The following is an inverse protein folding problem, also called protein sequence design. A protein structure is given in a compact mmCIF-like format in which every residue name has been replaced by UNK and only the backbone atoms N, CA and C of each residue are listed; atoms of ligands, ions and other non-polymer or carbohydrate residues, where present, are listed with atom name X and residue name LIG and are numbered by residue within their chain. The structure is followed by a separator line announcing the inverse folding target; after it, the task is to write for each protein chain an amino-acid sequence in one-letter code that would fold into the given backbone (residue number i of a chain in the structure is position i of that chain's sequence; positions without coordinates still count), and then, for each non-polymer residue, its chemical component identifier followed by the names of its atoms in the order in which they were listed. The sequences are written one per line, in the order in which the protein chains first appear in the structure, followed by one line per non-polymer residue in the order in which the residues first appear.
data_IF_694111222805
#
_entry.id   IF_694111222805
#
_cell.length_a   1.000
_cell.length_b   1.000
_cell.length_c   1.000
_cell.angle_alpha   90.00
_cell.angle_beta   90.00
_cell.angle_gamma   90.00
#
_symmetry.space_group_name_H-M   'P 1'
#
loop_
_entity.id
_entity.type
_entity.pdbx_description
1 polymer ?
#
# COMPACT_ATOMS: atom_id res chain seq x y z
N UNK A 1 -10.54 -22.06 5.73
CA UNK A 1 -9.73 -20.64 6.04
C UNK A 1 -8.66 -20.77 6.78
N UNK A 2 -7.54 -20.72 5.81
CA UNK A 2 -5.90 -20.95 6.17
C UNK A 2 -5.90 -19.52 6.90
N UNK A 3 -5.82 -18.91 7.68
CA UNK A 3 -5.54 -17.69 8.37
C UNK A 3 -4.36 -17.15 7.64
N UNK A 4 -4.42 -16.32 6.96
CA UNK A 4 -3.37 -15.20 6.26
C UNK A 4 -2.65 -14.77 7.34
N UNK A 5 -1.34 -14.48 7.28
CA UNK A 5 -0.65 -14.06 8.32
C UNK A 5 -0.85 -12.78 8.72
N UNK A 6 -1.61 -12.17 9.50
CA UNK A 6 -1.80 -10.80 10.09
C UNK A 6 -0.55 -9.57 9.09
N UNK A 7 -0.50 -8.66 8.49
CA UNK A 7 0.71 -8.09 8.16
C UNK A 7 1.43 -7.38 9.70
N UNK A 8 2.28 -8.12 9.59
CA UNK A 8 4.00 -8.33 10.75
C UNK A 8 4.31 -6.80 10.69
N UNK A 9 5.28 -6.90 11.98
CA UNK A 9 6.20 -5.95 11.86
C UNK A 9 7.07 -5.48 10.23
N UNK A 10 7.87 -7.28 10.23
CA UNK A 10 8.38 -7.31 8.76
C UNK A 10 8.25 -6.87 7.56
N UNK A 11 6.31 -7.02 7.10
CA UNK A 11 5.68 -6.07 6.20
C UNK A 11 5.69 -4.84 6.76
N UNK A 12 6.08 -4.64 7.84
CA UNK A 12 5.10 -2.61 7.90
C UNK A 12 7.08 -1.96 7.22
N UNK A 13 7.90 -2.60 7.87
CA UNK A 13 9.44 -2.20 7.44
C UNK A 13 9.79 -2.15 6.25
N UNK A 14 9.24 -3.23 5.72
CA UNK A 14 9.02 -3.20 3.48
C UNK A 14 8.25 -2.10 3.15
N UNK A 15 7.29 -2.06 3.93
CA UNK A 15 6.44 -1.35 3.17
C UNK A 15 7.00 0.41 3.26
N UNK A 16 7.54 0.57 4.75
CA UNK A 16 8.57 2.29 5.02
C UNK A 16 9.03 2.17 4.10
N UNK A 17 10.40 1.08 3.92
CA UNK A 17 11.45 1.30 3.07
C UNK A 17 10.93 1.28 1.53
N UNK A 18 10.21 0.79 1.31
CA UNK A 18 9.47 1.24 -0.31
C UNK A 18 8.88 2.40 -0.55
N UNK A 19 7.87 3.25 0.48
CA UNK A 19 7.78 4.77 0.02
C UNK A 19 8.98 5.64 0.40
N UNK A 20 9.87 5.25 1.06
CA UNK A 20 11.17 6.20 1.26
C UNK A 20 12.06 6.38 0.04
N UNK A 21 12.12 5.10 -0.67
CA UNK A 21 12.48 4.88 -2.00
C UNK A 21 11.57 5.51 -3.04
N UNK A 22 10.82 5.13 -2.92
CA UNK A 22 9.82 6.21 -4.08
C UNK A 22 9.84 7.53 -3.99
N UNK A 23 9.91 8.11 -2.44
CA UNK A 23 9.85 9.61 -2.38
C UNK A 23 11.42 10.12 -3.25
N UNK A 24 12.56 8.96 -2.88
CA UNK A 24 13.75 9.24 -3.10
C UNK A 24 13.56 9.75 -5.00
N UNK A 25 13.03 8.45 -5.61
CA UNK A 25 13.02 8.62 -6.72
C UNK A 25 12.38 10.04 -7.26
N UNK A 26 10.86 9.63 -6.76
CA UNK A 26 10.14 11.00 -7.32
C UNK A 26 10.87 12.51 -7.24
N UNK A 27 11.21 12.56 -5.84
CA UNK A 27 12.12 13.82 -5.75
C UNK A 27 13.17 13.82 -7.15
N UNK A 28 13.82 12.93 -7.31
CA UNK A 28 15.23 13.07 -8.23
C UNK A 28 14.44 13.20 -9.50
N UNK A 29 13.73 12.08 -9.89
CA UNK A 29 12.78 12.72 -10.84
C UNK A 29 12.74 14.28 -11.21
N UNK A 30 11.75 14.78 -10.16
CA UNK A 30 11.11 16.02 -10.39
C UNK A 30 12.20 17.29 -10.25
N UNK A 31 13.26 17.04 -9.77
CA UNK A 31 14.38 18.07 -9.29
C UNK A 31 15.46 17.45 -10.75
N UNK A 32 14.99 16.65 -11.54
CA UNK A 32 16.22 16.06 -13.36
C UNK A 32 15.34 17.42 -13.87
N UNK A 33 13.29 17.86 -13.85
CA UNK A 33 12.41 18.29 -14.34
C UNK A 33 13.31 19.91 -14.23
N UNK A 34 13.34 20.40 -12.65
CA UNK A 34 13.59 22.03 -12.48
C UNK A 34 14.69 22.15 -12.25
N UNK A 35 15.34 23.62 -12.33
CA UNK A 35 16.53 24.16 -11.64
C UNK A 35 16.80 23.95 -10.33
N UNK A 36 15.89 24.00 -9.09
CA UNK A 36 15.45 24.23 -7.78
C UNK A 36 15.15 22.45 -7.55
N UNK A 37 16.12 22.10 -6.11
CA UNK A 37 15.83 21.27 -5.31
C UNK A 37 15.08 21.14 -4.45
N UNK A 38 14.65 20.00 -3.34
CA UNK A 38 13.66 19.71 -2.76
C UNK A 38 14.26 19.96 -1.14
N UNK A 39 13.87 20.99 -0.87
CA UNK A 39 14.32 21.06 0.37
C UNK A 39 13.58 20.05 1.70
N UNK A 40 13.76 19.62 2.02
CA UNK A 40 13.97 18.48 3.33
C UNK A 40 13.82 19.14 4.48
N UNK A 41 12.85 18.73 5.34
CA UNK A 41 12.91 18.35 6.76
C UNK A 41 11.98 17.14 7.54
N UNK A 42 12.79 16.72 8.39
CA UNK A 42 12.81 15.11 9.11
C UNK A 42 12.32 15.65 10.41
N UNK A 43 11.03 15.08 10.62
CA UNK A 43 10.07 15.64 11.86
C UNK A 43 9.50 14.11 12.74
N UNK A 44 9.18 14.46 14.15
CA UNK A 44 9.22 12.93 14.88
C UNK A 44 7.75 13.50 15.66
N UNK A 45 7.03 12.63 15.89
CA UNK A 45 5.78 12.68 16.28
C UNK A 45 5.91 12.73 18.25
N UNK A 46 5.14 13.24 19.17
CA UNK A 46 5.52 12.13 20.61
C UNK A 46 4.14 12.86 21.21
N UNK A 47 3.90 11.84 22.11
CA UNK A 47 2.44 11.97 22.76
C UNK A 47 2.90 13.02 24.28
N UNK A 48 1.84 13.64 24.93
CA UNK A 48 2.14 14.41 26.17
C UNK A 48 2.93 13.50 27.04
N UNK A 49 3.44 12.88 26.43
CA UNK A 49 4.56 11.97 27.91
C UNK A 49 5.63 11.76 27.11
N UNK A 50 6.20 12.42 26.15
CA UNK A 50 7.40 12.22 25.36
C UNK A 50 7.73 11.22 24.62
N UNK A 51 6.52 9.93 24.54
CA UNK A 51 6.88 8.92 23.64
C UNK A 51 6.76 8.96 22.43
N UNK A 52 7.30 8.32 21.38
CA UNK A 52 7.99 8.76 20.25
C UNK A 52 6.11 8.04 19.61
N UNK A 53 5.48 8.85 18.68
CA UNK A 53 4.32 8.26 17.95
C UNK A 53 4.96 8.03 16.43
N UNK A 54 5.96 8.02 16.00
CA UNK A 54 6.45 7.87 14.11
C UNK A 54 6.85 9.46 14.11
N UNK A 55 6.67 9.44 12.89
CA UNK A 55 7.19 11.22 12.30
C UNK A 55 6.98 10.56 11.19
N UNK A 56 7.84 11.89 10.15
CA UNK A 56 7.92 11.81 8.46
C UNK A 56 9.22 12.68 8.08
N UNK A 57 9.25 12.51 6.83
CA UNK A 57 10.18 12.78 6.03
C UNK A 57 8.97 13.87 5.05
N UNK A 58 9.30 15.68 5.43
CA UNK A 58 8.80 16.39 4.40
C UNK A 58 9.22 16.90 3.14
N UNK A 59 9.08 16.64 2.03
CA UNK A 59 9.99 17.45 0.75
C UNK A 59 9.59 18.52 0.06
N UNK A 60 10.18 19.57 0.23
CA UNK A 60 9.30 20.80 -0.25
C UNK A 60 10.24 21.57 -1.38
N UNK A 61 9.61 21.61 -2.82
CA UNK A 61 10.22 22.29 -3.96
C UNK A 61 9.11 23.48 -4.35
N UNK A 62 9.79 25.01 -4.16
CA UNK A 62 9.29 26.09 -4.60
C UNK A 62 9.94 27.14 -4.94
N UNK A 63 9.51 27.57 -5.58
CA UNK A 63 9.76 28.64 -6.78
C UNK A 63 10.50 28.17 -8.27
N UNK A 64 10.64 27.21 -8.45
CA UNK A 64 11.11 26.39 -9.21
C UNK A 64 10.99 26.86 -11.09
N UNK A 65 11.05 26.85 -11.74
CA UNK A 65 11.19 27.13 -13.04
C UNK A 65 10.06 26.30 -13.58
N UNK A 66 10.25 25.00 -13.22
CA UNK A 66 8.89 23.53 -13.64
C UNK A 66 7.59 23.79 -12.93
N UNK A 67 8.00 23.69 -11.67
CA UNK A 67 7.15 23.81 -10.46
C UNK A 67 7.07 25.04 -9.85
N UNK A 68 5.78 25.81 -9.85
CA UNK A 68 6.03 26.37 -8.59
C UNK A 68 5.63 26.39 -7.31
N UNK A 69 5.33 25.38 -7.11
CA UNK A 69 5.15 24.58 -5.84
C UNK A 69 5.09 22.79 -5.56
N UNK A 70 6.30 22.09 -5.22
CA UNK A 70 5.53 20.57 -5.20
C UNK A 70 6.29 19.89 -3.78
N UNK A 71 5.48 19.42 -3.46
CA UNK A 71 5.32 18.58 -2.05
C UNK A 71 5.51 17.01 -2.13
N UNK A 72 6.75 16.10 -1.52
CA UNK A 72 6.60 15.00 -1.71
C UNK A 72 6.75 14.62 0.06
N UNK A 73 5.62 13.88 0.64
CA UNK A 73 5.72 13.66 1.79
C UNK A 73 5.71 12.18 1.98
N UNK A 74 6.57 11.83 3.07
CA UNK A 74 6.38 10.35 3.86
C UNK A 74 6.00 10.63 5.20
N UNK A 75 5.16 9.85 5.45
CA UNK A 75 4.81 9.94 7.07
C UNK A 75 4.56 8.03 7.65
N UNK A 76 4.86 8.12 8.76
CA UNK A 76 4.87 6.54 9.48
C UNK A 76 4.81 6.56 10.95
N UNK A 77 3.11 6.84 11.42
CA UNK A 77 2.78 7.48 12.35
C UNK A 77 2.12 5.97 13.31
N UNK A 78 1.96 6.03 14.86
CA UNK A 78 1.14 5.24 15.72
C UNK A 78 0.61 6.10 16.25
N UNK A 79 -0.49 5.40 16.95
CA UNK A 79 -1.18 6.11 18.17
C UNK A 79 -2.92 5.36 18.44
N UNK A 80 -2.97 6.14 18.79
CA UNK A 80 -4.61 5.49 19.52
C UNK A 80 -5.89 6.48 19.01
N UNK A 81 -7.09 5.58 18.73
CA UNK A 81 -8.10 5.73 18.07
C UNK A 81 -9.06 5.33 18.64
N UNK A 82 -10.22 6.42 18.95
CA UNK A 82 -11.16 5.79 19.30
C UNK A 82 -12.58 5.01 18.60
N UNK A 83 -13.37 4.11 19.48
CA UNK A 83 -13.53 2.84 19.11
C UNK A 83 -14.89 3.70 17.63
N UNK A 84 -15.18 4.86 18.04
CA UNK A 84 -16.69 5.48 16.90
C UNK A 84 -15.59 6.40 15.71
N UNK A 85 -14.66 6.64 16.14
CA UNK A 85 -13.43 6.93 14.74
C UNK A 85 -12.92 6.20 13.86
N UNK A 86 -12.98 4.89 14.71
CA UNK A 86 -12.43 3.66 14.00
C UNK A 86 -13.25 2.33 13.21
N UNK A 87 -14.56 2.33 14.51
CA UNK A 87 -15.82 2.36 12.96
C UNK A 87 -15.91 3.29 11.56
N UNK A 88 -16.17 4.60 11.84
CA UNK A 88 -16.02 5.52 10.58
C UNK A 88 -15.51 4.90 9.56
N UNK A 89 -14.07 5.11 10.06
CA UNK A 89 -12.82 4.69 9.08
C UNK A 89 -12.92 3.46 8.30
N UNK A 90 -13.43 2.54 8.74
CA UNK A 90 -13.87 0.82 8.03
C UNK A 90 -14.81 0.88 7.75
N UNK A 91 -16.18 1.80 7.37
CA UNK A 91 -16.81 1.95 6.88
C UNK A 91 -16.95 2.47 5.10
N UNK A 92 -16.92 1.60 4.92
CA UNK A 92 -16.88 2.29 2.94
C UNK A 92 -18.37 2.90 3.00
N UNK A 93 -18.56 4.32 3.20
CA UNK A 93 -20.10 4.89 3.29
C UNK A 93 -19.79 5.35 1.69
N UNK A 94 -18.53 5.79 1.10
CA UNK A 94 -19.08 6.65 0.11
C UNK A 94 -19.57 6.11 -0.93
N UNK A 95 -20.97 7.08 -1.61
CA UNK A 95 -21.55 6.67 -2.62
C UNK A 95 -21.86 5.13 -2.96
N UNK A 96 -22.23 4.61 -1.86
CA UNK A 96 -22.80 2.80 -2.12
C UNK A 96 -24.02 3.08 -2.99
N UNK A 97 -24.54 4.07 -3.17
CA UNK A 97 -25.68 3.81 -3.98
C UNK A 97 -24.88 3.88 -5.75
N UNK A 98 -23.64 4.53 -5.58
CA UNK A 98 -23.17 4.77 -6.94
C UNK A 98 -21.81 3.72 -7.15
N UNK A 99 -21.36 3.30 -6.50
CA UNK A 99 -20.41 2.44 -6.69
C UNK A 99 -20.81 0.89 -5.59
N UNK A 100 -20.53 -0.13 -5.82
CA UNK A 100 -20.85 -1.02 -5.35
C UNK A 100 -19.35 -1.96 -5.12
N UNK A 101 -18.75 -1.32 -4.30
CA UNK A 101 -17.21 -1.67 -3.98
C UNK A 101 -17.31 -3.33 -3.30
N UNK A 102 -18.02 -3.53 -2.78
CA UNK A 102 -18.34 -4.84 -2.31
C UNK A 102 -17.06 -6.15 -2.79
N UNK A 103 -17.06 -6.14 -4.17
CA UNK A 103 -16.66 -6.88 -5.53
C UNK A 103 -14.77 -6.96 -5.07
N UNK A 104 -14.66 -5.55 -4.68
CA UNK A 104 -13.14 -5.36 -4.48
C UNK A 104 -12.22 -4.75 -3.07
N UNK A 105 -13.35 -4.00 -2.52
CA UNK A 105 -12.79 -3.66 -0.86
C UNK A 105 -13.96 -4.02 -0.09
N UNK A 106 -13.72 -5.24 0.20
CA UNK A 106 -14.56 -6.07 1.51
C UNK A 106 -14.13 -5.38 2.75
N UNK A 107 -15.48 -5.09 3.47
CA UNK A 107 -15.03 -5.05 4.59
C UNK A 107 -15.89 -5.08 5.58
N UNK A 108 -16.08 -6.43 6.37
CA UNK A 108 -16.84 -6.77 7.23
C UNK A 108 -16.56 -5.94 8.59
N UNK A 109 -18.12 -5.43 9.23
CA UNK A 109 -17.50 -4.57 10.45
C UNK A 109 -16.74 -5.28 11.49
N UNK A 110 -16.00 -3.92 11.72
CA UNK A 110 -14.91 -4.44 12.53
C UNK A 110 -15.19 -4.54 14.14
N UNK A 111 -16.65 -4.78 14.32
CA UNK A 111 -17.24 -5.11 15.76
C UNK A 111 -17.16 -7.04 15.05
N UNK A 112 -17.92 -7.45 14.18
CA UNK A 112 -17.63 -9.04 13.50
C UNK A 112 -16.87 -9.27 13.24
N UNK A 113 -15.69 -8.57 13.39
CA UNK A 113 -14.18 -9.08 13.11
C UNK A 113 -13.36 -9.19 14.41
N UNK A 114 -13.95 -8.06 15.42
CA UNK A 114 -13.35 -8.31 16.73
C UNK A 114 -13.77 -9.21 17.15
N UNK A 115 -15.48 -9.89 16.73
CA UNK A 115 -16.29 -10.82 18.11
C UNK A 115 -15.48 -12.61 17.38
N UNK A 116 -15.51 -12.76 16.16
CA UNK A 116 -14.54 -13.44 15.24
C UNK A 116 -12.98 -13.65 16.16
N UNK A 117 -12.16 -12.78 16.33
CA UNK A 117 -11.45 -12.72 17.02
C UNK A 117 -11.01 -13.19 18.16
N UNK A 118 -12.21 -12.84 19.19
CA UNK A 118 -12.63 -12.67 20.31
C UNK A 118 -12.75 -14.45 21.17
N UNK A 119 -13.57 -14.96 19.99
CA UNK A 119 -14.14 -16.42 20.20
C UNK A 119 -13.66 -17.24 19.82
N UNK A 120 -12.54 -16.98 18.63
CA UNK A 120 -11.63 -17.76 18.17
C UNK A 120 -10.59 -18.59 18.90
N UNK A 121 -10.00 -16.93 19.67
CA UNK A 121 -8.61 -17.02 20.61
C UNK A 121 -9.14 -17.06 21.90
N UNK A 122 -10.28 -17.73 22.77
CA UNK A 122 -10.77 -17.67 24.20
C UNK A 122 -10.30 -16.13 24.78
N UNK A 123 -10.10 -15.05 24.00
CA UNK A 123 -9.63 -13.82 24.97
C UNK A 123 -10.78 -12.73 25.02
N UNK A 124 -10.35 -11.98 26.10
CA UNK A 124 -10.67 -10.60 26.42
C UNK A 124 -10.40 -9.53 26.19
N UNK A 125 -11.15 -8.81 25.32
CA UNK A 125 -10.47 -7.39 25.25
C UNK A 125 -10.64 -6.53 26.52
N UNK A 126 -9.22 -5.53 26.63
CA UNK A 126 -8.67 -5.09 27.79
C UNK A 126 -8.89 -3.77 27.41
N UNK A 127 -9.39 -3.14 26.48
CA UNK A 127 -9.07 -1.62 26.32
C UNK A 127 -9.94 -1.32 25.79
N UNK A 128 -10.39 0.49 26.18
CA UNK A 128 -11.18 1.10 25.64
C UNK A 128 -10.85 1.37 24.03
N UNK A 129 -9.80 1.92 24.16
CA UNK A 129 -9.10 2.63 23.01
C UNK A 129 -8.42 1.78 22.19
N UNK A 130 -8.15 1.80 20.67
CA UNK A 130 -7.35 1.01 19.57
C UNK A 130 -6.60 1.49 19.56
N UNK A 131 -5.69 1.19 19.21
CA UNK A 131 -4.06 1.12 18.75
C UNK A 131 -4.20 1.53 17.46
N UNK A 132 -3.36 2.01 16.43
CA UNK A 132 -3.26 2.49 15.31
C UNK A 132 -2.13 2.24 14.39
N UNK A 133 -1.73 2.04 13.64
CA UNK A 133 -0.75 2.36 12.42
C UNK A 133 -1.07 2.66 11.34
N UNK A 134 -0.37 3.60 10.68
CA UNK A 134 -0.51 4.31 9.21
C UNK A 134 0.99 4.81 8.84
N UNK A 135 1.21 4.61 7.63
CA UNK A 135 2.05 4.91 6.71
C UNK A 135 1.63 4.93 5.35
N UNK A 136 2.27 6.33 5.00
CA UNK A 136 1.97 6.49 3.49
C UNK A 136 3.09 7.76 2.40
N UNK A 137 2.76 7.77 1.08
CA UNK A 137 3.43 8.62 0.45
C UNK A 137 2.58 9.75 0.06
N UNK A 138 2.46 10.96 -0.27
CA UNK A 138 1.52 11.88 -0.27
C UNK A 138 2.40 12.98 -1.33
N UNK A 139 2.26 13.04 -2.41
CA UNK A 139 2.34 14.11 -3.65
C UNK A 139 1.54 14.91 -4.15
N UNK A 140 1.68 16.11 -4.20
CA UNK A 140 1.20 17.12 -4.86
C UNK A 140 2.16 17.92 -5.66
N UNK A 141 2.22 18.38 -6.69
CA UNK A 141 2.90 18.99 -7.64
C UNK A 141 2.01 20.05 -8.09
N UNK A 142 2.30 21.38 -8.26
CA UNK A 142 1.75 22.67 -8.95
C UNK A 142 2.96 23.18 -10.01
N UNK A 143 2.53 22.84 -11.43
CA UNK A 143 3.50 23.14 -12.30
C UNK A 143 3.38 25.01 -12.49
N UNK A 144 4.53 25.62 -12.76
CA UNK A 144 4.50 27.21 -13.22
C UNK A 144 3.32 27.25 -14.86
N UNK A 145 3.65 26.38 -15.68
CA UNK A 145 3.20 26.43 -17.10
C UNK A 145 1.57 26.10 -16.68
N UNK A 146 0.56 26.58 -17.14
CA UNK A 146 -0.67 26.62 -16.88
C UNK A 146 -1.19 25.45 -17.81
N UNK A 147 -0.56 25.40 -18.83
CA UNK A 147 -0.21 24.28 -19.90
C UNK A 147 0.04 22.66 -19.16
N UNK A 148 1.00 22.84 -18.32
CA UNK A 148 0.89 21.48 -17.34
C UNK A 148 -0.02 21.26 -16.20
N UNK A 149 -0.90 20.04 -16.25
CA UNK A 149 -1.81 20.21 -15.39
C UNK A 149 -1.22 19.63 -13.87
N UNK A 150 -2.32 19.89 -12.74
CA UNK A 150 -1.21 19.82 -11.29
C UNK A 150 -1.77 18.42 -11.10
N UNK A 151 -1.05 17.34 -10.70
CA UNK A 151 -1.03 16.30 -9.87
C UNK A 151 -0.75 16.07 -8.44
N UNK A 152 -2.20 15.19 -8.12
CA UNK A 152 -2.12 14.74 -6.63
C UNK A 152 -1.72 13.56 -6.48
N UNK A 153 -0.95 12.64 -5.55
CA UNK A 153 -1.58 11.15 -5.48
C UNK A 153 -1.09 10.73 -4.18
N UNK A 154 -1.88 9.79 -3.67
CA UNK A 154 -1.57 9.23 -2.32
C UNK A 154 -1.34 7.76 -2.20
N UNK A 155 -0.99 7.00 -1.73
CA UNK A 155 -0.43 5.58 -1.30
C UNK A 155 -0.12 5.26 0.24
N UNK A 156 -1.08 4.42 0.36
CA UNK A 156 -0.64 4.37 2.42
C UNK A 156 -1.30 3.27 2.85
N UNK A 157 -1.09 2.73 3.43
CA UNK A 157 -1.63 1.25 4.53
C UNK A 157 -1.69 1.99 5.90
N UNK A 158 -2.94 1.41 6.15
CA UNK A 158 -3.19 1.25 7.81
C UNK A 158 -3.85 0.33 8.50
N UNK A 159 -3.17 0.03 9.87
CA UNK A 159 -3.35 -1.15 10.28
C UNK A 159 -3.89 -0.74 11.79
N UNK A 160 -5.25 -1.23 12.35
CA UNK A 160 -5.68 -1.48 13.47
C UNK A 160 -5.65 -2.57 14.44
N UNK A 161 -5.44 -2.29 15.90
CA UNK A 161 -4.97 -3.05 16.56
C UNK A 161 -5.95 -2.94 18.34
N UNK A 162 -6.21 -4.16 18.65
CA UNK A 162 -6.84 -3.82 20.08
C UNK A 162 -6.20 -5.02 21.13
N UNK A 163 -5.90 -3.85 22.38
CA UNK A 163 -5.46 -5.33 23.12
C UNK A 163 -6.02 -5.97 24.01
N UNK A 164 -5.57 -7.40 24.03
CA UNK A 164 -5.72 -8.43 24.43
C UNK A 164 -5.42 -9.47 25.70
N UNK A 165 -6.26 -9.67 26.52
CA UNK A 165 -5.71 -11.06 27.84
C UNK A 165 -7.04 -12.25 27.47
N UNK A 166 -6.11 -13.05 27.83
CA UNK A 166 -6.30 -14.44 28.48
C UNK A 166 -7.89 -14.50 29.12
N UNK A 167 -8.74 -14.97 28.57
CA UNK A 167 -9.78 -15.02 29.68
C UNK A 167 -9.49 -16.27 30.96
N UNK A 168 -9.81 -15.04 32.30
CA UNK A 168 -9.38 -16.28 33.23
C UNK A 168 -10.17 -17.18 33.04
N UNK A 169 -9.61 -18.32 33.32
CA UNK A 169 -10.47 -19.90 33.47
C UNK A 169 -11.44 -19.97 34.72
N UNK A 170 -12.68 -19.47 34.65
CA UNK A 170 -13.50 -19.82 35.77
C UNK A 170 -13.11 -21.53 36.26
N UNK A 171 -12.42 -21.70 37.43
CA UNK A 171 -12.33 -22.56 38.26
C UNK A 171 -13.60 -23.12 38.80
N UNK A 172 -14.18 -23.62 38.20
CA UNK A 172 -15.74 -24.19 38.94
C UNK A 172 -14.76 -25.02 39.74
N UNK A 173 -14.91 -24.89 41.10
CA UNK A 173 -14.87 -25.81 42.01
C UNK A 173 -15.57 -26.90 42.42
N UNK A 174 -14.60 -28.36 41.69
CA UNK A 174 -15.11 -29.61 41.57
C UNK A 174 -14.27 -30.18 42.52
N UNK A 175 -13.68 -30.26 43.54
CA UNK A 175 -12.58 -30.88 44.16
C UNK A 175 -13.19 -32.29 44.45
N UNK A 176 -12.04 -33.09 43.23
CA UNK A 176 -11.57 -34.46 43.83
C UNK A 176 -10.56 -35.04 43.21
N UNK A 177 -9.39 -35.38 43.83
CA UNK A 177 -8.17 -36.29 44.22
C UNK A 177 -7.22 -35.95 42.42
N UNK A 178 -6.23 -35.75 43.23
CA UNK A 178 -5.08 -35.84 42.77
C UNK A 178 -4.57 -37.66 42.43
N UNK A 179 -4.50 -38.05 41.73
CA UNK A 179 -3.30 -38.89 40.73
C UNK A 179 -2.19 -38.60 40.20
N UNK A 180 -0.76 -38.56 40.48
CA UNK A 180 0.36 -38.56 39.89
C UNK A 180 0.13 -39.47 38.07
N UNK A 181 0.30 -38.50 37.51
CA UNK A 181 0.98 -38.80 36.39
C UNK A 181 1.52 -37.12 35.36
N UNK A 182 2.78 -37.36 35.62
CA UNK A 182 3.87 -36.07 34.87
C UNK A 182 4.97 -35.63 35.94
N UNK A 183 6.00 -37.36 35.20
CA UNK A 183 7.14 -37.66 35.28
C UNK A 183 6.95 -37.80 33.82
N UNK A 184 8.23 -37.05 32.46
CA UNK A 184 8.26 -37.21 31.38
C UNK A 184 7.52 -36.28 30.47
N UNK A 185 7.96 -34.86 30.51
CA UNK A 185 8.82 -34.48 29.31
C UNK A 185 9.65 -32.85 29.49
N UNK A 186 10.55 -32.91 30.53
CA UNK A 186 11.16 -31.43 30.99
C UNK A 186 12.99 -32.31 30.59
N UNK A 187 12.99 -31.76 29.46
CA UNK A 187 14.78 -32.42 29.15
C UNK A 187 14.67 -32.42 27.91
N UNK A 188 15.34 -31.15 26.90
CA UNK A 188 16.02 -30.67 26.21
C UNK A 188 15.99 -29.59 25.89
N UNK A 189 16.84 -28.53 26.55
CA UNK A 189 17.62 -27.60 26.36
C UNK A 189 18.87 -28.01 26.04
N UNK A 190 18.98 -28.00 24.77
CA UNK A 190 20.39 -27.77 24.41
C UNK A 190 20.64 -27.41 22.56
N UNK A 191 21.15 -26.13 23.14
CA UNK A 191 21.94 -25.89 21.92
C UNK A 191 21.94 -25.66 20.38
N UNK A 192 22.00 -24.36 19.65
CA UNK A 192 22.23 -24.32 19.12
C UNK A 192 22.87 -22.41 19.05
N UNK A 193 24.39 -21.63 19.56
CA UNK A 193 24.33 -20.91 19.05
C UNK A 193 25.81 -20.56 18.34
N UNK A 194 25.30 -19.49 17.08
CA UNK A 194 26.18 -19.31 16.28
C UNK A 194 25.98 -19.19 14.97
N UNK A 195 25.36 -18.38 14.34
CA UNK A 195 25.87 -17.38 12.90
C UNK A 195 25.41 -16.11 12.83
N UNK A 196 26.05 -14.87 12.88
CA UNK A 196 25.75 -13.82 13.07
C UNK A 196 24.91 -12.95 12.10
N UNK A 197 24.07 -11.25 12.96
CA UNK A 197 23.82 -10.41 12.35
C UNK A 197 22.13 -10.70 11.93
N UNK A 198 21.61 -10.69 12.88
CA UNK A 198 20.26 -10.47 12.72
C UNK A 198 20.25 -9.33 14.10
N UNK A 199 19.98 -8.05 13.74
CA UNK A 199 19.57 -7.07 14.26
C UNK A 199 18.34 -7.53 15.10
N UNK A 200 18.60 -7.26 16.39
CA UNK A 200 17.34 -7.49 17.08
C UNK A 200 16.13 -6.12 17.05
N UNK A 201 15.35 -6.69 15.93
CA UNK A 201 14.19 -5.40 15.70
C UNK A 201 13.19 -5.48 16.74
N UNK A 202 13.37 -4.55 17.29
CA UNK A 202 12.22 -4.33 18.81
C UNK A 202 11.25 -3.91 18.07
N UNK A 203 10.30 -4.79 18.64
CA UNK A 203 8.78 -4.42 18.09
C UNK A 203 8.43 -3.17 18.60
N UNK A 204 8.18 -2.41 17.25
CA UNK A 204 7.13 -1.12 16.92
C UNK A 204 5.71 -1.33 17.87
N UNK A 205 5.54 -2.33 18.30
CA UNK A 205 4.26 -2.87 18.84
C UNK A 205 3.83 -3.75 19.93
N UNK A 206 3.87 -3.73 20.91
CA UNK A 206 3.72 -4.78 22.04
C UNK A 206 2.79 -6.02 21.59
N UNK A 207 3.75 -7.41 22.13
CA UNK A 207 2.93 -8.30 21.96
C UNK A 207 1.29 -8.62 22.58
N UNK A 208 1.01 -8.27 23.43
CA UNK A 208 -0.25 -8.36 24.38
C UNK A 208 -1.34 -7.39 22.85
N UNK A 209 -0.70 -6.64 21.91
CA UNK A 209 -1.85 -6.13 20.91
C UNK A 209 -1.90 -7.28 19.68
N UNK A 210 -3.18 -7.19 19.01
CA UNK A 210 -3.29 -8.15 17.92
C UNK A 210 -4.32 -7.28 17.04
N UNK A 211 -3.29 -7.27 15.87
CA UNK A 211 -4.20 -6.83 14.90
C UNK A 211 -5.69 -7.45 14.42
N UNK A 212 -6.61 -6.13 14.31
CA UNK A 212 -7.82 -6.36 13.82
C UNK A 212 -8.20 -6.20 12.35
N UNK A 213 -7.87 -5.43 11.52
CA UNK A 213 -7.89 -5.03 10.67
C UNK A 213 -6.64 -4.12 10.20
N UNK A 214 -6.59 -4.31 9.13
CA UNK A 214 -5.85 -3.64 7.80
C UNK A 214 -6.10 -3.65 6.48
N UNK A 215 -5.95 -2.61 5.94
CA UNK A 215 -6.29 -2.36 4.73
C UNK A 215 -4.48 -0.72 4.05
N UNK A 216 -4.99 -0.49 2.52
CA UNK A 216 -4.45 0.02 1.45
C UNK A 216 -5.52 0.73 1.50
N UNK A 217 -5.16 2.20 0.85
CA UNK A 217 -5.64 3.48 -0.04
C UNK A 217 -4.94 4.25 -0.54
N UNK A 218 -5.42 4.68 -1.43
CA UNK A 218 -4.51 5.56 -2.42
C UNK A 218 -5.36 5.88 -3.83
N UNK A 219 -4.68 6.03 -4.72
CA UNK A 219 -5.12 6.62 -5.93
C UNK A 219 -3.78 8.00 -6.42
N UNK A 220 -4.29 8.13 -7.28
CA UNK A 220 -3.72 9.43 -8.37
C UNK A 220 -4.40 10.15 -9.05
N UNK A 221 -4.37 11.66 -9.70
CA UNK A 221 -5.70 12.08 -9.97
C UNK A 221 -4.51 13.65 -11.05
N UNK A 222 -5.25 13.86 -11.92
CA UNK A 222 -5.10 14.89 -12.92
C UNK A 222 -6.18 16.44 -12.89
N UNK A 223 -5.23 17.27 -12.20
CA UNK A 223 -6.65 18.86 -12.43
C UNK A 223 -5.80 19.79 -13.08
N UNK A 224 -5.82 19.47 -14.68
CA UNK A 224 -5.65 21.35 -15.41
C UNK A 224 -6.19 22.38 -15.67
N UNK A 225 -5.40 22.95 -16.33
CA UNK A 225 -6.26 24.54 -16.41
C UNK A 225 -6.44 24.29 -17.79
N UNK A 226 -5.83 23.72 -18.64
CA UNK A 226 -6.26 23.17 -20.25
C UNK A 226 -6.16 21.88 -20.44
N UNK A 227 -7.48 21.99 -21.42
CA UNK A 227 -7.86 20.12 -21.63
C UNK A 227 -6.52 19.70 -22.92
N UNK A 228 -6.09 18.89 -22.81
CA UNK A 228 -5.06 18.23 -23.67
C UNK A 228 -5.40 16.63 -23.73
N UNK A 229 -6.84 16.09 -24.72
CA UNK A 229 -7.32 15.16 -25.08
C UNK A 229 -6.06 13.89 -24.72
N UNK A 230 -5.13 14.03 -25.67
CA UNK A 230 -4.24 12.72 -25.81
C UNK A 230 -3.14 13.05 -24.52
N UNK A 231 -3.29 13.58 -24.03
CA UNK A 231 -2.02 13.80 -22.40
C UNK A 231 -3.24 12.68 -21.22
N UNK A 232 -4.62 13.12 -21.22
CA UNK A 232 -5.77 12.53 -20.21
C UNK A 232 -5.40 10.95 -20.70
N UNK A 233 -5.64 10.48 -22.14
CA UNK A 233 -5.73 9.14 -22.32
C UNK A 233 -4.18 8.25 -21.92
N UNK A 234 -3.65 8.73 -22.56
CA UNK A 234 -2.26 8.26 -21.94
C UNK A 234 -1.91 7.85 -20.13
N UNK A 235 -2.40 9.15 -19.21
CA UNK A 235 -2.04 8.63 -18.07
C UNK A 235 -3.52 8.01 -17.63
N UNK A 236 -4.67 8.32 -18.32
CA UNK A 236 -5.55 6.88 -17.93
C UNK A 236 -5.38 5.31 -18.41
N UNK A 237 -4.57 5.63 -19.80
CA UNK A 237 -4.21 4.36 -19.99
C UNK A 237 -3.17 3.52 -19.38
N UNK A 238 -2.27 4.19 -18.33
CA UNK A 238 -1.28 3.75 -17.63
C UNK A 238 -1.90 3.11 -16.60
N UNK A 239 -2.90 3.93 -15.87
CA UNK A 239 -3.51 3.29 -14.64
C UNK A 239 -4.07 1.74 -15.12
N UNK A 240 -4.92 1.80 -15.85
CA UNK A 240 -5.66 0.57 -17.20
C UNK A 240 -4.40 -0.29 -17.31
N UNK A 241 -3.82 -0.19 -17.65
CA UNK A 241 -2.69 -1.66 -17.96
C UNK A 241 -1.49 -1.69 -16.48
N UNK A 242 -1.66 -1.03 -15.43
CA UNK A 242 -1.60 -1.20 -14.42
C UNK A 242 -2.59 -2.57 -13.44
N UNK A 243 -3.63 -1.57 -13.13
CA UNK A 243 -5.23 -2.45 -12.61
C UNK A 243 -5.34 -3.82 -13.27
N UNK A 244 -5.10 -3.78 -14.77
CA UNK A 244 -5.82 -5.15 -15.55
C UNK A 244 -4.31 -6.17 -15.32
N UNK A 245 -3.04 -5.95 -14.81
CA UNK A 245 -2.34 -6.95 -13.94
C UNK A 245 -2.72 -7.76 -13.00
N UNK A 246 -3.68 -6.78 -12.12
CA UNK A 246 -4.23 -7.61 -10.67
C UNK A 246 -5.53 -8.01 -11.05
N UNK A 247 -6.47 -6.92 -11.35
CA UNK A 247 -8.03 -7.43 -11.58
C UNK A 247 -8.42 -6.49 -12.60
N UNK A 248 -8.99 -6.95 -13.87
CA UNK A 248 -9.74 -6.03 -14.92
C UNK A 248 -10.74 -5.11 -14.58
N UNK A 249 -11.65 -5.72 -13.00
CA UNK A 249 -12.27 -4.52 -12.80
C UNK A 249 -12.12 -2.99 -12.03
N UNK A 250 -10.60 -3.26 -11.41
CA UNK A 250 -9.80 -2.55 -10.69
C UNK A 250 -10.07 -0.62 -11.30
N UNK A 251 -9.42 -1.24 -12.49
CA UNK A 251 -9.51 0.37 -13.81
C UNK A 251 -10.95 1.44 -13.50
N UNK A 252 -11.61 0.45 -13.62
CA UNK A 252 -13.25 0.53 -13.79
C UNK A 252 -13.88 1.32 -12.64
N UNK A 253 -13.79 0.58 -11.52
CA UNK A 253 -14.11 1.21 -10.19
C UNK A 253 -13.46 2.15 -9.35
N UNK A 254 -11.92 1.87 -9.68
CA UNK A 254 -11.27 3.51 -8.85
C UNK A 254 -11.18 4.50 -9.58
N UNK A 255 -11.55 4.39 -11.18
CA UNK A 255 -12.16 5.63 -11.71
C UNK A 255 -13.30 6.08 -11.53
N UNK A 256 -14.47 5.44 -11.64
CA UNK A 256 -15.78 6.12 -11.17
C UNK A 256 -15.42 6.42 -9.51
N UNK A 257 -14.78 5.78 -8.86
CA UNK A 257 -14.69 6.32 -7.15
C UNK A 257 -13.43 7.44 -7.06
N UNK A 258 -12.85 7.81 -7.77
CA UNK A 258 -11.91 8.70 -8.31
C UNK A 258 -12.76 10.34 -8.54
N UNK A 259 -13.54 9.85 -9.65
CA UNK A 259 -14.97 10.62 -10.34
C UNK A 259 -16.05 11.31 -8.94
N UNK A 260 -16.54 10.68 -8.15
CA UNK A 260 -17.25 10.51 -7.43
C UNK A 260 -16.50 11.53 -6.05
N UNK A 261 -15.38 11.19 -6.11
CA UNK A 261 -14.64 11.59 -4.63
C UNK A 261 -14.35 12.71 -4.62
N UNK A 262 -13.40 13.38 -5.83
CA UNK A 262 -13.02 14.96 -5.91
C UNK A 262 -14.10 15.54 -6.99
N UNK A 263 -15.48 15.30 -6.53
CA UNK A 263 -16.33 15.78 -7.12
C UNK A 263 -16.55 17.24 -6.00
N UNK A 264 -16.88 18.53 -6.14
CA UNK A 264 -16.97 19.97 -5.60
C UNK A 264 -18.59 19.71 -5.69
N UNK A 265 -19.18 19.11 -4.61
CA UNK A 265 -20.56 19.61 -4.68
C UNK A 265 -21.62 20.49 -5.18
N UNK A 266 -21.06 21.85 -4.83
CA UNK A 266 -21.88 23.08 -4.86
C UNK A 266 -21.64 23.16 -6.07
N UNK A 267 -20.47 23.18 -6.68
CA UNK A 267 -20.23 23.40 -7.92
C UNK A 267 -20.51 22.68 -9.37
N UNK A 268 -21.37 21.12 -8.69
CA UNK A 268 -21.62 19.93 -9.92
C UNK A 268 -20.39 19.75 -10.59
N UNK A 269 -19.12 20.23 -10.52
CA UNK A 269 -18.22 19.60 -10.65
C UNK A 269 -17.05 18.82 -10.25
N UNK A 270 -16.07 18.21 -11.35
CA UNK A 270 -15.10 17.56 -10.53
C UNK A 270 -14.06 18.60 -10.35
N UNK A 271 -12.65 18.58 -9.97
CA UNK A 271 -11.64 19.02 -9.75
C UNK A 271 -10.80 19.11 -10.61
N UNK A 272 -10.62 18.01 -11.27
CA UNK A 272 -10.11 17.68 -12.66
C UNK A 272 -10.72 16.64 -13.44
N UNK A 273 -9.53 15.65 -14.18
CA UNK A 273 -10.20 14.84 -15.03
C UNK A 273 -10.06 13.59 -14.30
N UNK A 274 -9.64 13.67 -13.21
CA UNK A 274 -9.60 11.86 -12.22
C UNK A 274 -8.38 11.81 -12.52
N UNK A 275 -8.61 10.26 -12.19
CA UNK A 275 -7.49 9.00 -12.03
C UNK A 275 -8.19 7.73 -11.62
N UNK A 276 -7.30 7.71 -10.55
CA UNK A 276 -7.55 6.31 -9.68
C UNK A 276 -7.86 6.67 -8.47
N UNK A 277 -9.10 5.74 -7.57
CA UNK A 277 -9.17 6.24 -5.59
C UNK A 277 -9.81 5.05 -5.69
N UNK A 278 -9.02 4.70 -4.48
CA UNK A 278 -8.95 3.42 -3.77
C UNK A 278 -9.01 3.41 -1.96
N UNK A 279 -9.80 3.35 -1.43
CA UNK A 279 -9.79 3.23 -0.34
C UNK A 279 -10.09 2.06 0.87
N UNK A 280 -10.16 0.95 1.57
CA UNK A 280 -10.39 0.19 2.09
C UNK A 280 -10.09 -1.01 1.40
N UNK A 281 -9.29 -1.14 0.69
CA UNK A 281 -8.52 -2.52 -0.42
C UNK A 281 -8.09 -3.06 0.72
N UNK A 282 -8.47 -4.39 0.69
CA UNK A 282 -7.48 -5.51 1.03
C UNK A 282 -6.61 -6.15 0.34
N UNK A 283 -5.72 -7.09 0.84
CA UNK A 283 -4.72 -7.96 0.40
C UNK A 283 -5.40 -9.13 -0.35
N UNK A 284 -5.26 -9.24 -1.81
CA UNK A 284 -5.77 -10.03 -2.58
C UNK A 284 -6.56 -11.62 -2.48
N UNK A 285 -7.17 -11.54 -1.83
CA UNK A 285 -8.00 -13.28 -1.71
C UNK A 285 -9.15 -12.59 -2.00
N UNK A 286 -9.62 -11.66 -3.52
CA UNK A 286 -10.80 -12.43 -4.42
C UNK A 286 -10.59 -13.34 -4.09
N UNK A 287 -11.94 -14.23 -2.94
CA UNK A 287 -12.80 -15.38 -2.89
C UNK A 287 -13.56 -15.16 -4.64
N UNK A 288 -12.28 -16.44 -5.47
CA UNK A 288 -13.13 -16.96 -6.79
C UNK A 288 -13.88 -17.87 -5.85
N UNK A 289 -15.07 -17.37 -6.33
CA UNK A 289 -16.48 -17.69 -6.07
C UNK A 289 -16.23 -19.26 -7.36
N UNK A 290 -15.99 -20.37 -6.97
CA UNK A 290 -15.82 -21.45 -7.32
C UNK A 290 -17.70 -21.81 -7.83
N UNK A 291 -17.79 -21.12 -9.16
CA UNK A 291 -19.29 -21.28 -9.94
C UNK A 291 -19.23 -22.82 -9.56
N UNK A 292 -20.20 -22.97 -8.46
CA UNK A 292 -20.85 -24.68 -8.08
C UNK A 292 -21.61 -24.94 -9.32
N UNK A 293 -20.51 -25.13 -10.41
CA UNK A 293 -21.28 -26.47 -11.80
C UNK A 293 -21.58 -27.44 -11.29
N UNK A 294 -22.58 -27.73 -10.64
CA UNK A 294 -23.16 -28.88 -10.36
C UNK A 294 -22.98 -29.66 -12.00
N UNK A 295 -21.96 -30.37 -12.60
CA UNK A 295 -21.62 -31.18 -13.48
C UNK A 295 -20.60 -32.31 -13.33
N UNK A 296 -20.90 -33.45 -13.47
CA UNK A 296 -19.65 -34.23 -13.75
C UNK A 296 -19.30 -34.35 -14.78
N UNK A 297 -17.62 -34.36 -14.88
CA UNK A 297 -16.57 -34.79 -15.71
C UNK A 297 -15.31 -34.98 -15.84
N UNK A 298 -14.95 -36.17 -15.62
CA UNK A 298 -13.99 -36.73 -15.09
C UNK A 298 -12.90 -36.42 -15.97
N UNK A 299 -11.50 -35.93 -15.67
CA UNK A 299 -10.30 -35.33 -16.64
C UNK A 299 -9.53 -34.96 -15.50
N UNK A 300 -8.42 -36.29 -15.52
CA UNK A 300 -7.29 -36.06 -14.76
C UNK A 300 -6.34 -35.46 -15.78
N UNK A 301 -5.29 -34.17 -15.13
CA UNK A 301 -4.25 -33.99 -16.50
C UNK A 301 -3.71 -32.58 -15.18
N UNK A 302 -2.58 -32.71 -14.33
CA UNK A 302 -1.50 -31.99 -13.58
C UNK A 302 -1.64 -30.89 -13.87
N UNK A 303 -1.89 -30.58 -12.19
CA UNK A 303 -1.07 -28.86 -12.09
C UNK A 303 0.23 -28.87 -11.85
N UNK A 304 0.96 -27.57 -12.84
CA UNK A 304 2.06 -27.77 -12.91
C UNK A 304 2.20 -26.27 -13.15
N UNK A 305 2.44 -25.08 -11.75
CA UNK A 305 2.82 -24.08 -11.66
C UNK A 305 3.45 -23.40 -12.45
N UNK A 306 2.71 -22.52 -13.33
CA UNK A 306 3.38 -21.68 -14.17
C UNK A 306 3.57 -20.47 -13.94
N UNK A 307 4.36 -20.23 -12.88
CA UNK A 307 5.47 -18.96 -12.50
C UNK A 307 6.49 -19.67 -13.57
N UNK A 308 6.27 -18.77 -14.89
CA UNK A 308 7.28 -18.28 -15.70
C UNK A 308 7.24 -16.99 -16.08
N UNK A 309 8.79 -16.72 -15.76
CA UNK A 309 9.27 -15.19 -16.03
C UNK A 309 8.87 -15.28 -17.64
N UNK A 310 8.56 -14.38 -18.43
CA UNK A 310 8.42 -13.38 -19.29
C UNK A 310 9.27 -12.21 -19.12
N UNK A 311 9.83 -11.69 -19.66
CA UNK A 311 10.71 -10.56 -19.95
C UNK A 311 9.25 -9.58 -20.78
N UNK A 312 8.87 -8.68 -19.88
CA UNK A 312 8.41 -7.27 -20.66
C UNK A 312 9.13 -6.59 -20.86
N UNK A 313 9.17 -6.44 -22.06
CA UNK A 313 9.65 -5.43 -22.96
C UNK A 313 8.62 -4.42 -23.12
N UNK A 314 8.84 -3.68 -22.24
CA UNK A 314 8.04 -2.57 -22.12
C UNK A 314 9.02 -0.83 -22.51
N UNK A 315 9.51 -1.00 -23.30
CA UNK A 315 10.34 0.03 -24.21
C UNK A 315 10.59 -0.78 -25.66
N UNK A 316 9.86 0.00 -26.70
CA UNK A 316 9.99 -0.11 -28.36
C UNK A 316 9.22 1.40 -28.57
N UNK A 317 9.90 2.56 -28.79
CA UNK A 317 9.41 3.90 -29.46
C UNK A 317 9.52 3.19 -31.02
N UNK A 318 8.29 2.62 -31.41
CA UNK A 318 8.48 2.73 -32.86
C UNK A 318 8.83 3.81 -33.78
N UNK A 319 10.19 4.28 -34.34
CA UNK A 319 10.44 4.78 -35.27
C UNK A 319 9.70 4.67 -36.25
N UNK A 320 8.63 5.16 -36.79
CA UNK A 320 7.98 4.84 -38.13
C UNK A 320 8.77 6.40 -39.26
N UNK A 321 9.78 5.35 -40.11
CA UNK A 321 10.15 5.58 -41.41
C UNK A 321 9.63 6.27 -42.48
N UNK A 322 9.32 8.07 -42.17
CA UNK A 322 8.89 8.58 -43.27
C UNK A 322 9.95 9.00 -44.18
N UNK A 323 10.15 8.54 -44.64
CA UNK A 323 11.18 9.02 -46.50
C UNK A 323 11.06 10.77 -46.86
N UNK A 324 11.93 11.59 -47.07
CA UNK A 324 11.73 12.18 -47.43
C UNK A 324 11.16 13.89 -47.55
N UNK A 325 11.90 14.74 -46.71
CA UNK A 325 12.52 15.98 -47.76
C UNK A 325 13.73 16.70 -46.87
N UNK A 326 14.64 16.90 -47.80
CA UNK A 326 15.81 17.21 -47.11
C UNK A 326 15.57 18.98 -46.87
N UNK A 327 16.50 19.68 -45.55
CA UNK A 327 17.22 20.53 -45.53
C UNK A 327 17.90 20.75 -44.32
N UNK A 328 19.29 20.98 -44.46
CA UNK A 328 20.23 21.24 -43.58
C UNK A 328 20.47 22.15 -42.74
N UNK A 329 20.23 21.64 -41.42
CA UNK A 329 21.49 22.66 -40.51
C UNK A 329 21.85 21.76 -39.55
N UNK A 330 23.49 22.46 -39.37
CA UNK A 330 24.30 21.17 -38.99
C UNK A 330 24.34 20.85 -37.51
N UNK A 331 25.29 19.44 -37.50
CA UNK A 331 25.72 18.95 -36.58
C UNK A 331 26.14 19.56 -35.15
N UNK A 332 25.88 19.11 -33.89
CA UNK A 332 26.81 19.01 -32.76
C UNK A 332 26.60 17.59 -32.27
N UNK A 333 27.98 16.69 -32.29
CA UNK A 333 28.15 15.37 -31.95
C UNK A 333 28.56 15.70 -30.40
N UNK A 334 28.41 14.28 -30.11
CA UNK A 334 29.04 13.94 -28.83
C UNK A 334 28.76 14.25 -27.59
N UNK A 335 28.54 13.74 -26.25
CA UNK A 335 28.95 12.25 -26.40
C UNK A 335 27.93 11.44 -24.85
N UNK A 336 26.87 10.95 -25.43
CA UNK A 336 26.05 9.91 -24.18
C UNK A 336 25.96 8.20 -24.73
N UNK A 337 27.40 7.79 -25.51
CA UNK A 337 26.88 6.22 -25.75
C UNK A 337 28.20 5.00 -25.49
N UNK A 338 28.43 5.14 -23.89
CA UNK A 338 28.87 4.58 -23.15
C UNK A 338 28.78 4.53 -21.57
N UNK A 339 27.30 3.85 -21.19
CA UNK A 339 27.53 3.75 -19.23
C UNK A 339 26.01 3.06 -18.93
N UNK A 340 26.01 2.38 -19.82
CA UNK A 340 25.05 1.17 -19.82
C UNK A 340 25.30 -0.39 -20.34
N UNK A 341 26.19 -1.46 -19.62
CA UNK A 341 27.03 -2.34 -19.69
C UNK A 341 27.59 -2.81 -18.06
N UNK A 342 27.14 -2.93 -17.20
CA UNK A 342 27.12 -3.59 -16.14
C UNK A 342 26.91 -2.97 -14.80
N UNK A 343 26.73 -4.34 -13.78
CA UNK A 343 26.19 -4.25 -12.94
C UNK A 343 24.51 -4.71 -12.80
N UNK A 344 24.01 -5.79 -13.22
CA UNK A 344 22.74 -6.15 -12.69
C UNK A 344 23.15 -8.06 -13.04
N UNK A 345 24.00 -8.56 -12.41
CA UNK A 345 24.14 -10.18 -12.30
C UNK A 345 25.13 -10.23 -10.31
N UNK A 346 24.35 -10.40 -9.35
CA UNK A 346 25.00 -11.06 -8.33
C UNK A 346 23.65 -10.91 -7.47
N UNK A 347 23.49 -11.71 -6.81
CA UNK A 347 22.54 -12.62 -5.71
C UNK A 347 21.37 -13.06 -6.33
N UNK A 348 21.31 -14.30 -6.49
CA UNK A 348 20.06 -14.79 -7.08
C UNK A 348 20.39 -16.87 -6.46
N UNK A 349 21.56 -17.19 -5.42
CA UNK A 349 22.11 -17.98 -4.64
C UNK A 349 22.04 -18.34 -3.54
N UNK A 350 20.84 -18.15 -2.01
CA UNK A 350 21.35 -18.83 -1.25
C UNK A 350 19.66 -18.32 -1.04
N UNK A 351 18.58 -19.33 -1.13
CA UNK A 351 17.34 -19.55 0.03
C UNK A 351 16.98 -21.41 -0.97
N UNK A 352 17.68 -22.09 -0.95
CA UNK A 352 16.66 -23.76 -0.73
C UNK A 352 16.84 -24.21 0.45
#
# INVERSE_FOLDING_TARGET
MKDEPTPNEYFRNLWENLLKYEQNNICSLFESLDTVKFKEEIWTRKNGKGKKLGGGITRVLENGTVFEKCAVNFSSVFGTIDKEAAKQMCVNQYNKEYINTTKICHSEDINTIISKIMNSNNIKMINEKYKFYASGLSIIAHPVNPNSPSIHANFRFFQIFIRAGKKKQTNNNSNKNMSSINKYVLNNKMNLNNTNNTQNVKSKIDSNYKSVKHWFGGGCDLSPCYIFPELFINFHHSFKLVCDKYNHLFYKYFKIWCDLYFRIKHRNISRGVGGIFFDNLLDNTIKNKKLTKSGKSKGTQNTKNIIENKNCKCYSITSEKNSNKKTKVKKIKSSSKEFIKEECELDQEEMM
#
